data_IF_182030945231
#
_entry.id   IF_182030945231
#
_cell.length_a   1.000
_cell.length_b   1.000
_cell.length_c   1.000
_cell.angle_alpha   90.00
_cell.angle_beta   90.00
_cell.angle_gamma   90.00
#
_symmetry.space_group_name_H-M   'P 1'
#
loop_
_entity.id
_entity.type
_entity.pdbx_description
1 polymer ?
#
# COMPACT_ATOMS: atom_id res chain seq x y z
N UNK A 1 -19.98 -15.99 -21.33
CA UNK A 1 -20.82 -16.18 -19.90
C UNK A 1 -19.93 -15.88 -19.21
N UNK A 2 -18.60 -16.71 -19.29
CA UNK A 2 -17.53 -16.32 -18.12
C UNK A 2 -17.51 -14.66 -17.89
N UNK A 3 -17.31 -14.16 -18.97
CA UNK A 3 -17.26 -12.11 -18.73
C UNK A 3 -18.30 -11.81 -17.57
N UNK A 4 -19.82 -12.22 -17.67
CA UNK A 4 -21.03 -12.38 -17.13
C UNK A 4 -20.38 -12.59 -15.55
N UNK A 5 -19.78 -13.35 -15.29
CA UNK A 5 -19.49 -13.75 -13.68
C UNK A 5 -18.48 -13.05 -12.81
N UNK A 6 -17.23 -12.43 -14.00
CA UNK A 6 -16.63 -11.26 -13.37
C UNK A 6 -17.06 -10.26 -13.10
N UNK A 7 -18.09 -9.62 -13.93
CA UNK A 7 -18.74 -7.95 -13.99
C UNK A 7 -19.42 -8.01 -12.80
N UNK A 8 -20.10 -9.49 -12.44
CA UNK A 8 -21.46 -9.67 -11.26
C UNK A 8 -20.32 -9.35 -10.16
N UNK A 9 -19.34 -10.29 -10.19
CA UNK A 9 -18.09 -10.35 -8.66
C UNK A 9 -17.65 -8.95 -8.28
N UNK A 10 -17.02 -8.03 -9.37
CA UNK A 10 -17.18 -6.72 -9.39
C UNK A 10 -18.02 -6.19 -8.84
N UNK A 11 -19.39 -6.17 -9.08
CA UNK A 11 -20.86 -5.35 -8.19
C UNK A 11 -20.83 -5.60 -6.84
N UNK A 12 -20.29 -6.74 -6.56
CA UNK A 12 -20.58 -7.30 -5.14
C UNK A 12 -19.27 -6.78 -4.78
N UNK A 13 -18.33 -7.39 -5.34
CA UNK A 13 -16.80 -6.61 -4.10
C UNK A 13 -16.95 -4.95 -4.04
N UNK A 14 -17.90 -3.67 -5.27
CA UNK A 14 -18.01 -2.27 -5.16
C UNK A 14 -19.05 -2.20 -4.05
N UNK A 15 -19.61 -2.58 -3.68
CA UNK A 15 -21.01 -2.92 -2.62
C UNK A 15 -20.44 -2.93 -1.25
N UNK A 16 -19.67 -4.20 -1.11
CA UNK A 16 -18.96 -4.39 0.20
C UNK A 16 -17.85 -3.32 0.42
N UNK A 17 -17.29 -2.91 -0.50
CA UNK A 17 -16.46 -1.66 0.17
C UNK A 17 -17.11 -0.44 0.25
N UNK A 18 -18.38 -0.26 -0.49
CA UNK A 18 -18.92 1.14 -0.47
C UNK A 18 -19.72 0.61 1.06
N UNK A 19 -20.55 -0.13 1.34
CA UNK A 19 -21.64 -0.49 2.56
C UNK A 19 -20.60 -1.12 3.48
N UNK A 20 -19.65 -1.63 3.67
CA UNK A 20 -19.02 -2.32 4.70
C UNK A 20 -18.46 -1.56 5.80
N UNK A 21 -17.83 -0.34 5.75
CA UNK A 21 -17.72 0.97 6.70
C UNK A 21 -16.73 -0.19 7.74
N UNK A 22 -16.82 0.56 8.72
CA UNK A 22 -16.20 -0.28 10.36
C UNK A 22 -15.67 -1.53 9.96
N UNK A 23 -16.79 -2.06 9.38
CA UNK A 23 -16.94 -3.86 10.03
C UNK A 23 -15.79 -4.49 9.06
N UNK A 24 -14.97 -3.77 7.89
CA UNK A 24 -14.70 -4.64 7.20
C UNK A 24 -12.99 -3.89 7.68
N UNK A 25 -12.18 -4.83 8.10
CA UNK A 25 -10.59 -4.81 8.27
C UNK A 25 -9.77 -4.84 7.13
N UNK A 26 -8.70 -4.16 7.27
CA UNK A 26 -7.23 -4.17 6.42
C UNK A 26 -7.30 -5.10 5.72
N UNK A 27 -7.12 -6.29 6.20
CA UNK A 27 -7.24 -7.86 5.92
C UNK A 27 -8.57 -8.08 4.61
N UNK A 28 -9.53 -8.01 5.16
CA UNK A 28 -10.67 -7.63 4.09
C UNK A 28 -10.77 -7.34 2.62
N UNK A 29 -10.39 -6.26 3.22
CA UNK A 29 -9.85 -5.04 2.20
C UNK A 29 -9.27 -5.51 0.75
N UNK A 30 -7.77 -5.66 1.51
CA UNK A 30 -6.62 -6.28 0.87
C UNK A 30 -7.48 -7.38 -0.18
N UNK A 31 -7.64 -8.76 0.18
CA UNK A 31 -8.58 -9.49 -0.09
C UNK A 31 -9.81 -9.67 -1.41
N UNK A 32 -10.03 -7.95 -0.99
CA UNK A 32 -11.31 -7.81 -1.89
C UNK A 32 -11.04 -6.92 -3.36
N UNK A 33 -9.62 -5.86 -2.71
CA UNK A 33 -8.95 -5.44 -3.93
C UNK A 33 -8.46 -6.22 -4.47
N UNK A 34 -7.80 -7.67 -4.08
CA UNK A 34 -7.08 -8.57 -5.13
C UNK A 34 -8.13 -9.13 -5.98
N UNK A 35 -9.06 -9.58 -5.14
CA UNK A 35 -10.02 -9.93 -6.28
C UNK A 35 -10.59 -9.53 -7.16
N UNK A 36 -10.94 -7.90 -7.23
CA UNK A 36 -11.04 -7.08 -8.27
C UNK A 36 -10.23 -7.06 -9.19
N UNK A 37 -8.64 -6.99 -8.52
CA UNK A 37 -7.84 -6.60 -9.45
C UNK A 37 -7.46 -8.37 -10.57
N UNK A 38 -7.92 -9.05 -9.84
CA UNK A 38 -8.17 -10.51 -10.29
C UNK A 38 -9.39 -10.26 -11.70
N UNK A 39 -10.29 -10.01 -11.03
CA UNK A 39 -11.46 -10.22 -11.98
C UNK A 39 -11.29 -9.26 -13.39
N UNK A 40 -10.75 -8.18 -13.03
CA UNK A 40 -10.43 -6.71 -14.14
C UNK A 40 -9.37 -7.84 -15.39
N UNK A 41 -8.85 -8.20 -14.57
CA UNK A 41 -7.35 -8.90 -15.13
C UNK A 41 -7.99 -10.30 -16.23
N UNK A 42 -9.06 -10.67 -16.06
CA UNK A 42 -9.89 -12.02 -16.60
C UNK A 42 -10.29 -11.36 -17.97
N UNK A 43 -11.11 -9.51 -17.20
CA UNK A 43 -11.24 -9.21 -18.52
C UNK A 43 -10.47 -8.38 -19.19
N UNK A 44 -9.20 -8.33 -19.12
CA UNK A 44 -8.38 -7.69 -19.83
C UNK A 44 -8.22 -6.37 -19.69
N UNK A 45 -8.74 -6.14 -18.58
CA UNK A 45 -8.73 -4.28 -18.39
C UNK A 45 -7.39 -4.29 -17.55
N UNK A 46 -6.34 -4.79 -17.82
CA UNK A 46 -5.41 -4.16 -17.13
C UNK A 46 -4.79 -2.89 -16.36
N UNK A 47 -5.11 -2.27 -16.99
CA UNK A 47 -5.10 -0.91 -16.33
C UNK A 47 -5.70 -0.23 -14.90
N UNK A 48 -7.12 -1.18 -14.40
CA UNK A 48 -8.06 -1.74 -13.46
C UNK A 48 -7.35 -2.34 -12.77
N UNK A 49 -6.91 -3.46 -13.14
CA UNK A 49 -6.44 -4.51 -12.11
C UNK A 49 -4.57 -3.92 -11.65
N UNK A 50 -4.33 -3.51 -12.32
CA UNK A 50 -3.26 -2.78 -11.60
C UNK A 50 -3.62 -2.00 -10.29
N UNK A 51 -4.86 -0.98 -10.59
CA UNK A 51 -4.85 0.09 -9.78
C UNK A 51 -5.28 -1.02 -8.68
N UNK A 52 -6.17 -1.46 -8.83
CA UNK A 52 -6.68 -2.67 -7.26
C UNK A 52 -5.59 -3.39 -6.67
N UNK A 53 -4.38 -4.00 -8.08
CA UNK A 53 -3.37 -4.42 -6.90
C UNK A 53 -2.54 -3.86 -6.29
N UNK A 54 -2.53 -2.28 -6.77
CA UNK A 54 -1.69 -0.95 -6.31
C UNK A 54 -2.61 -0.80 -4.86
N UNK A 55 -3.53 -0.53 -4.84
CA UNK A 55 -4.30 -0.20 -4.00
C UNK A 55 -4.31 -1.44 -2.53
N UNK A 56 -4.80 -2.40 -2.64
CA UNK A 56 -4.34 -3.53 -2.07
C UNK A 56 -2.79 -3.89 -0.96
N UNK A 57 -1.92 -3.41 -1.90
CA UNK A 57 -0.92 -3.24 -1.38
C UNK A 57 -0.59 -1.81 -0.41
N UNK A 58 -0.98 -0.76 -0.39
CA UNK A 58 -1.14 0.25 -0.01
C UNK A 58 -2.21 -0.35 1.38
N UNK A 59 -3.04 -0.73 1.37
CA UNK A 59 -4.06 -1.20 2.52
C UNK A 59 -2.94 -2.09 3.37
N UNK A 60 -2.59 -3.08 3.62
CA UNK A 60 -1.74 -3.53 4.59
C UNK A 60 -0.85 -3.97 4.25
N UNK A 61 -0.08 -3.58 3.19
CA UNK A 61 1.53 -3.81 3.00
C UNK A 61 2.25 -5.37 3.02
N UNK A 62 1.28 -6.07 2.90
CA UNK A 62 1.28 -7.67 2.65
C UNK A 62 2.48 -7.66 1.70
N UNK A 63 3.58 -8.64 1.94
CA UNK A 63 4.39 -9.23 0.76
C UNK A 63 3.63 -9.89 -0.21
N UNK A 64 2.42 -10.83 -0.02
CA UNK A 64 1.87 -11.28 -1.23
C UNK A 64 0.92 -10.10 -2.22
N UNK A 65 0.60 -9.26 -1.49
CA UNK A 65 0.41 -8.21 -2.24
C UNK A 65 1.14 -7.23 -3.20
N UNK A 66 2.24 -7.28 -2.74
CA UNK A 66 3.84 -6.81 -3.34
C UNK A 66 4.26 -7.69 -4.44
N UNK A 67 3.81 -8.90 -4.16
CA UNK A 67 4.25 -9.89 -5.44
C UNK A 67 3.21 -9.82 -6.78
N UNK A 68 1.87 -9.80 -6.23
CA UNK A 68 0.86 -9.91 -6.94
C UNK A 68 0.79 -8.79 -7.70
N UNK A 69 1.00 -6.93 -6.89
CA UNK A 69 1.43 -5.93 -7.78
C UNK A 69 2.43 -5.89 -8.75
N UNK A 70 3.87 -6.29 -8.26
CA UNK A 70 4.84 -6.57 -9.44
C UNK A 70 4.68 -7.46 -10.50
N UNK A 71 4.12 -8.71 -10.32
CA UNK A 71 3.95 -9.43 -11.46
C UNK A 71 2.91 -9.13 -12.57
N UNK A 72 1.62 -8.46 -11.94
CA UNK A 72 0.53 -7.30 -13.16
C UNK A 72 1.34 -6.45 -13.72
N UNK A 73 2.09 -5.75 -12.89
CA UNK A 73 3.11 -4.40 -13.55
C UNK A 73 4.19 -4.84 -14.52
N UNK A 74 5.00 -6.53 -14.45
CA UNK A 74 5.57 -6.43 -15.40
C UNK A 74 4.97 -7.02 -16.70
N UNK A 75 3.56 -7.71 -16.36
CA UNK A 75 3.14 -8.14 -17.35
C UNK A 75 2.84 -7.04 -18.88
N UNK A 76 2.87 -5.40 -18.14
CA UNK A 76 2.08 -4.41 -19.16
C UNK A 76 3.59 -3.31 -19.44
N UNK A 77 4.56 -3.61 -18.73
CA UNK A 77 5.66 -2.67 -19.12
C UNK A 77 6.80 -3.29 -19.55
N UNK A 78 7.82 -2.53 -19.49
CA UNK A 78 8.93 -3.26 -19.86
C UNK A 78 9.44 -3.79 -18.76
N UNK A 79 10.94 -4.99 -19.23
CA UNK A 79 11.98 -5.05 -18.10
C UNK A 79 12.58 -4.32 -17.12
N UNK A 80 13.14 -3.27 -17.86
CA UNK A 80 13.58 -1.80 -17.10
C UNK A 80 12.83 -1.38 -16.22
N UNK A 81 11.30 -0.89 -16.91
CA UNK A 81 10.52 -0.19 -15.97
C UNK A 81 9.69 -1.11 -15.05
N UNK A 82 9.89 -2.43 -15.33
CA UNK A 82 9.57 -3.68 -13.90
C UNK A 82 10.84 -3.08 -13.14
N UNK A 83 11.92 -3.33 -13.53
CA UNK A 83 13.37 -2.90 -12.79
C UNK A 83 13.36 -1.86 -11.68
N UNK A 84 13.20 -0.94 -12.37
CA UNK A 84 13.26 0.62 -11.86
C UNK A 84 12.09 0.45 -11.00
N UNK A 85 10.34 0.45 -11.48
CA UNK A 85 9.63 -0.08 -10.01
C UNK A 85 9.80 -1.21 -8.63
N UNK A 86 10.44 -1.94 -9.17
CA UNK A 86 10.81 -2.90 -8.12
C UNK A 86 11.73 -1.73 -6.97
N UNK A 87 12.97 -1.67 -7.57
CA UNK A 87 13.79 -0.68 -6.94
C UNK A 87 13.06 0.54 -5.91
N UNK A 88 11.93 0.83 -6.99
CA UNK A 88 11.56 2.23 -5.84
C UNK A 88 10.57 1.54 -4.68
N UNK A 89 10.19 0.53 -4.59
CA UNK A 89 8.84 0.14 -3.68
C UNK A 89 9.98 -0.38 -2.21
N UNK A 90 11.42 -0.92 -2.59
CA UNK A 90 12.05 -1.65 -1.76
C UNK A 90 12.17 -0.53 -1.03
N UNK A 91 13.12 0.68 -1.74
CA UNK A 91 13.44 1.94 -1.50
C UNK A 91 12.65 2.42 0.14
N UNK A 92 10.78 2.69 -0.56
CA UNK A 92 10.04 3.05 0.29
C UNK A 92 9.57 2.32 1.19
N UNK A 93 9.67 0.63 0.75
CA UNK A 93 9.44 0.17 2.18
C UNK A 93 10.53 0.23 3.58
N UNK A 94 11.61 0.22 2.78
CA UNK A 94 13.26 0.80 3.54
C UNK A 94 12.79 2.15 4.61
N UNK A 95 12.78 2.90 3.68
CA UNK A 95 12.01 3.93 4.78
C UNK A 95 11.15 4.08 5.66
N UNK A 96 9.83 3.26 5.23
CA UNK A 96 8.95 3.25 6.15
C UNK A 96 9.20 2.45 7.36
N UNK A 97 10.13 0.94 7.61
CA UNK A 97 10.12 0.43 8.43
C UNK A 97 11.05 1.02 9.28
N UNK A 98 12.12 1.90 8.40
CA UNK A 98 12.85 2.70 9.61
C UNK A 98 12.57 3.84 10.58
N UNK A 99 11.38 4.85 9.62
CA UNK A 99 10.18 5.32 10.12
C UNK A 99 9.72 4.83 11.07
N UNK A 100 9.12 3.61 10.67
CA UNK A 100 8.46 3.10 12.10
C UNK A 100 9.04 2.70 13.22
N UNK A 101 10.12 2.15 13.04
CA UNK A 101 11.43 1.49 14.46
C UNK A 101 11.43 3.24 15.11
N UNK A 102 12.03 4.56 14.35
CA UNK A 102 12.14 5.55 15.05
C UNK A 102 10.98 5.77 16.07
N UNK A 103 9.72 5.74 15.58
CA UNK A 103 8.77 6.04 16.39
C UNK A 103 8.82 5.21 17.76
N UNK A 104 8.54 4.07 17.10
CA UNK A 104 8.60 3.06 18.37
C UNK A 104 9.28 3.07 19.61
N UNK A 105 11.13 3.65 19.09
CA UNK A 105 11.94 4.24 20.03
C UNK A 105 11.24 5.64 21.06
N UNK A 106 10.85 6.27 20.32
CA UNK A 106 10.28 7.40 21.01
C UNK A 106 9.34 7.05 21.82
N UNK A 107 8.32 6.28 21.30
CA UNK A 107 7.13 5.75 22.06
C UNK A 107 7.57 5.07 23.95
N UNK A 108 8.66 4.63 23.40
CA UNK A 108 9.16 3.58 24.50
C UNK A 108 10.06 4.85 25.74
N UNK A 109 10.25 5.84 25.23
CA UNK A 109 10.70 6.75 26.11
C UNK A 109 9.98 7.49 27.52
N UNK A 110 10.59 7.46 28.36
CA UNK A 110 9.71 8.07 29.88
C UNK A 110 9.20 9.21 29.64
N UNK A 111 8.00 9.27 29.73
CA UNK A 111 7.41 10.85 29.44
C UNK A 111 8.30 11.68 30.50
N UNK A 112 8.93 11.47 31.78
CA UNK A 112 9.29 12.14 32.80
C UNK A 112 10.79 12.59 32.17
N UNK A 113 11.71 12.27 31.00
CA UNK A 113 12.94 12.66 30.62
C UNK A 113 12.44 13.21 29.08
N UNK A 114 11.45 13.70 29.20
CA UNK A 114 11.16 14.31 27.12
C UNK A 114 10.37 15.70 27.90
N UNK A 115 10.19 17.05 28.34
CA UNK A 115 8.96 17.54 28.11
C UNK A 115 8.59 17.80 26.64
N UNK A 116 7.15 18.23 26.83
CA UNK A 116 6.09 17.89 26.11
C UNK A 116 6.42 18.63 24.88
N UNK A 117 6.77 19.75 24.98
CA UNK A 117 7.66 20.80 23.52
C UNK A 117 8.81 20.52 22.95
N UNK A 118 9.62 19.22 23.83
CA UNK A 118 10.75 18.94 23.02
C UNK A 118 10.22 17.56 22.25
N UNK A 119 9.49 17.04 22.15
CA UNK A 119 8.86 15.86 21.82
C UNK A 119 8.26 16.21 20.36
N UNK A 120 7.57 17.27 20.74
CA UNK A 120 6.87 17.98 19.08
C UNK A 120 8.41 18.24 18.10
N UNK A 121 9.54 18.67 18.85
CA UNK A 121 10.20 19.52 18.31
C UNK A 121 11.25 18.59 17.70
N UNK A 122 11.27 17.55 18.32
CA UNK A 122 12.66 15.99 17.68
C UNK A 122 11.53 15.61 16.67
N UNK A 123 9.75 15.27 16.58
CA UNK A 123 9.31 15.21 15.36
C UNK A 123 9.13 16.23 13.82
N UNK A 124 9.38 17.33 14.52
CA UNK A 124 9.57 18.65 13.33
C UNK A 124 11.11 18.47 12.59
N UNK A 125 11.71 18.16 13.80
CA UNK A 125 13.07 17.77 12.96
C UNK A 125 13.60 16.47 12.15
N UNK A 126 12.97 15.36 12.66
CA UNK A 126 12.61 14.24 11.85
C UNK A 126 11.79 14.37 10.34
N UNK A 127 10.96 15.15 10.63
CA UNK A 127 10.39 15.09 9.33
C UNK A 127 10.73 15.92 8.21
N UNK A 128 11.77 17.04 8.89
CA UNK A 128 12.07 18.36 8.08
C UNK A 128 13.35 17.37 7.20
N UNK A 129 14.43 16.51 7.71
CA UNK A 129 15.28 15.71 7.49
C UNK A 129 14.96 14.88 6.79
N UNK A 130 13.67 14.50 6.94
CA UNK A 130 13.11 13.23 5.76
C UNK A 130 13.00 14.09 4.22
N UNK A 131 12.23 15.03 4.56
CA UNK A 131 12.00 15.99 3.34
C UNK A 131 12.86 16.09 2.27
N UNK A 132 14.11 16.74 3.46
CA UNK A 132 15.58 17.34 3.22
C UNK A 132 15.96 15.79 2.29
N UNK A 133 15.98 14.68 2.57
CA UNK A 133 17.02 13.06 2.09
C UNK A 133 16.05 13.23 0.61
N UNK A 134 14.83 13.43 0.92
CA UNK A 134 13.93 12.93 -0.29
C UNK A 134 13.75 14.06 -1.85
N UNK A 135 14.94 14.92 -1.72
CA UNK A 135 15.63 15.50 -2.83
C UNK A 135 14.22 16.89 -3.17
N UNK A 136 13.02 17.10 -2.03
CA UNK A 136 12.34 17.79 -2.56
C UNK A 136 12.16 19.22 -2.42
#
# INVERSE_FOLDING_TARGET
MENRMYVNALRVYQKLMENGGKEITKEMRERILHNQGCAYSYLFQMDKALDCFWKAWKENHSEKALKVYLLAYRSVHSEEEYRKRQEDLKTDEMVRQETDQALKSFAGLPEQHIASGETDRILEDLTREYHRSTGS
#
